data_IF_202194969082
#
_entry.id   IF_202194969082
#
_cell.length_a   1.000
_cell.length_b   1.000
_cell.length_c   1.000
_cell.angle_alpha   90.00
_cell.angle_beta   90.00
_cell.angle_gamma   90.00
#
_symmetry.space_group_name_H-M   'P 1'
#
loop_
_entity.id
_entity.type
_entity.pdbx_description
1 polymer ?
#
# COMPACT_ATOMS: atom_id res chain seq x y z
N UNK A 1 -16.14 7.09 21.03
CA UNK A 1 -14.83 6.81 19.96
C UNK A 1 -13.68 7.01 20.94
N UNK A 2 -13.39 5.49 21.94
CA UNK A 2 -12.16 5.40 22.52
C UNK A 2 -10.94 5.71 22.38
N UNK A 3 -10.04 6.98 23.17
CA UNK A 3 -8.97 7.98 22.36
C UNK A 3 -8.05 7.36 23.27
N UNK A 4 -6.51 7.77 22.86
CA UNK A 4 -5.42 7.20 23.27
C UNK A 4 -4.58 8.65 22.56
N UNK A 5 -3.80 8.88 23.73
CA UNK A 5 -2.98 10.31 23.81
C UNK A 5 -1.16 10.15 23.86
N UNK A 6 -0.86 9.97 22.90
CA UNK A 6 0.55 9.53 23.09
C UNK A 6 1.56 10.83 23.38
N UNK A 7 1.01 11.29 24.14
CA UNK A 7 1.84 12.59 24.93
C UNK A 7 1.92 12.22 25.95
N UNK A 8 0.83 10.99 26.88
CA UNK A 8 0.66 10.47 27.73
C UNK A 8 0.99 9.41 27.97
N UNK A 9 0.22 8.49 26.76
CA UNK A 9 0.25 6.66 27.01
C UNK A 9 1.75 6.24 26.88
N UNK A 10 2.17 5.16 26.89
CA UNK A 10 3.18 4.40 25.86
C UNK A 10 2.80 3.90 24.83
N UNK A 11 3.73 3.56 23.60
CA UNK A 11 3.51 3.30 22.32
C UNK A 11 3.28 1.45 22.50
N UNK A 12 4.28 0.63 23.38
CA UNK A 12 3.78 -0.60 23.68
C UNK A 12 2.11 -0.95 24.17
N UNK A 13 1.73 0.19 25.28
CA UNK A 13 0.29 -0.28 25.64
C UNK A 13 -0.17 0.12 24.56
N UNK A 14 -0.44 1.08 24.20
CA UNK A 14 -1.23 1.44 22.77
C UNK A 14 -1.26 0.13 22.20
N UNK A 15 0.03 -0.19 21.52
CA UNK A 15 -0.32 -1.24 20.41
C UNK A 15 -1.42 -2.27 21.25
N UNK A 16 -0.87 -3.13 22.19
CA UNK A 16 -1.32 -4.19 23.00
C UNK A 16 -3.04 -3.87 23.25
N UNK A 17 -3.21 -2.40 23.61
CA UNK A 17 -4.57 -2.33 23.31
C UNK A 17 -5.23 -2.10 22.34
N UNK A 18 -5.34 -1.69 21.05
CA UNK A 18 -5.76 -1.54 19.57
C UNK A 18 -5.41 -3.57 19.26
N UNK A 19 -4.22 -4.31 19.39
CA UNK A 19 -4.29 -5.87 19.40
C UNK A 19 -5.64 -6.58 19.94
N UNK A 20 -5.59 -5.95 21.09
CA UNK A 20 -6.65 -6.83 21.74
C UNK A 20 -7.75 -6.52 21.79
N UNK A 21 -8.08 -5.41 21.14
CA UNK A 21 -9.51 -4.82 20.63
C UNK A 21 -9.78 -5.52 19.38
N UNK A 22 -8.86 -5.48 18.25
CA UNK A 22 -8.87 -6.08 17.20
C UNK A 22 -9.24 -7.41 17.17
N UNK A 23 -8.42 -8.23 17.82
CA UNK A 23 -8.78 -9.65 18.20
C UNK A 23 -10.28 -10.12 18.77
N UNK A 24 -10.46 -9.16 19.51
CA UNK A 24 -12.19 -9.39 20.00
C UNK A 24 -13.23 -9.08 19.39
N UNK A 25 -12.56 -7.95 18.17
CA UNK A 25 -13.65 -7.66 17.17
C UNK A 25 -14.16 -8.77 16.00
N UNK A 26 -12.80 -9.05 16.19
CA UNK A 26 -12.67 -10.90 15.10
C UNK A 26 -13.50 -11.91 15.15
N UNK A 27 -13.32 -11.72 16.96
CA UNK A 27 -14.15 -13.06 17.54
C UNK A 27 -15.79 -12.92 17.51
N UNK A 28 -15.94 -11.40 18.02
CA UNK A 28 -17.28 -10.87 17.89
C UNK A 28 -17.96 -10.86 16.47
N UNK A 29 -17.12 -10.96 15.25
CA UNK A 29 -17.69 -10.85 14.18
C UNK A 29 -18.49 -9.26 14.12
N UNK A 30 -17.45 -8.57 15.16
CA UNK A 30 -18.67 -6.85 14.76
C UNK A 30 -17.45 -6.12 13.98
N UNK A 31 -17.76 -4.86 13.52
CA UNK A 31 -17.25 -3.86 13.10
C UNK A 31 -17.29 -2.78 13.79
N UNK A 32 -17.70 -2.24 14.98
CA UNK A 32 -18.20 -1.05 15.62
C UNK A 32 -16.94 -0.71 16.28
N UNK A 33 -16.26 -0.92 16.35
CA UNK A 33 -14.94 -0.46 17.38
C UNK A 33 -13.85 0.44 16.52
N UNK A 34 -14.24 2.15 16.79
CA UNK A 34 -13.50 3.58 16.15
C UNK A 34 -12.78 3.76 17.50
N UNK A 35 -11.39 4.16 17.00
CA UNK A 35 -10.07 4.48 17.99
C UNK A 35 -9.60 5.70 17.40
N UNK A 36 -9.15 6.18 18.44
CA UNK A 36 -8.45 7.59 17.84
C UNK A 36 -7.47 7.63 18.65
N UNK A 37 -5.88 7.96 17.89
CA UNK A 37 -4.92 8.21 18.72
C UNK A 37 -4.25 9.72 18.11
N UNK A 38 -4.59 10.73 19.22
CA UNK A 38 -3.92 11.86 19.49
C UNK A 38 -2.57 12.00 19.80
N UNK A 39 -1.87 12.71 19.26
CA UNK A 39 -0.33 13.58 19.19
C UNK A 39 0.83 12.75 19.16
N UNK A 40 0.23 11.77 17.91
CA UNK A 40 1.36 10.94 17.65
C UNK A 40 2.59 10.83 17.52
N UNK A 41 3.30 12.81 17.42
CA UNK A 41 4.19 12.94 17.76
C UNK A 41 5.46 12.48 16.84
N UNK A 42 5.10 11.76 15.54
CA UNK A 42 5.67 11.04 14.96
C UNK A 42 6.85 9.47 14.87
N UNK A 43 6.00 8.87 16.28
CA UNK A 43 6.63 7.52 17.19
C UNK A 43 5.86 6.72 15.94
N UNK A 44 7.08 5.45 15.85
CA UNK A 44 7.25 4.47 15.05
C UNK A 44 6.14 3.64 15.29
N UNK A 45 6.09 2.66 14.48
CA UNK A 45 5.03 1.39 14.72
C UNK A 45 3.33 2.10 15.09
N UNK A 46 3.06 2.58 14.94
CA UNK A 46 1.78 2.73 15.23
C UNK A 46 0.86 2.06 14.49
N UNK A 47 -0.14 1.49 15.16
CA UNK A 47 -1.74 0.46 14.77
C UNK A 47 -0.66 -0.61 13.80
N UNK A 48 0.47 -1.25 14.47
CA UNK A 48 0.86 -2.57 13.98
C UNK A 48 0.60 -3.76 14.31
N UNK A 49 0.45 -4.90 13.01
CA UNK A 49 -0.22 -5.89 13.63
C UNK A 49 -1.73 -5.86 14.50
N UNK A 50 -3.05 -5.18 14.22
CA UNK A 50 -3.90 -5.43 14.28
C UNK A 50 -4.11 -6.35 12.94
N UNK A 51 -4.89 -7.78 13.77
CA UNK A 51 -6.23 -8.54 12.98
C UNK A 51 -7.10 -8.84 13.31
N UNK A 52 -8.24 -8.14 12.90
CA UNK A 52 -9.44 -8.07 12.96
C UNK A 52 -10.08 -6.53 12.79
N UNK A 53 -11.61 -6.21 12.25
CA UNK A 53 -11.97 -5.32 11.72
C UNK A 53 -12.12 -4.17 12.66
N UNK A 54 -11.35 -3.41 13.11
CA UNK A 54 -11.16 -1.81 13.58
C UNK A 54 -11.10 -0.98 13.23
N UNK A 55 -11.35 0.45 13.43
CA UNK A 55 -11.30 1.48 12.62
C UNK A 55 -10.56 2.00 13.40
N UNK A 56 -8.96 2.54 13.16
CA UNK A 56 -8.09 3.75 13.54
C UNK A 56 -7.59 4.81 12.77
N UNK A 57 -8.25 5.74 13.88
CA UNK A 57 -7.65 7.63 13.12
C UNK A 57 -6.51 7.94 14.13
N UNK A 58 -5.70 8.21 13.13
CA UNK A 58 -4.49 8.95 13.96
C UNK A 58 -4.20 10.46 13.43
N UNK A 59 -4.65 11.14 14.62
CA UNK A 59 -4.13 12.97 14.66
C UNK A 59 -3.21 13.21 14.34
N UNK A 60 -2.84 12.95 13.51
CA UNK A 60 -1.10 13.45 12.70
C UNK A 60 -0.35 12.51 12.05
N UNK A 61 1.12 12.88 11.89
CA UNK A 61 2.30 12.29 11.68
C UNK A 61 2.86 11.11 12.28
N UNK A 62 3.14 9.92 11.56
CA UNK A 62 3.66 8.95 12.26
C UNK A 62 5.17 8.65 11.57
N UNK A 63 5.99 7.75 12.32
CA UNK A 63 7.12 7.61 11.86
C UNK A 63 7.36 6.12 11.20
N UNK A 64 8.04 5.44 10.92
CA UNK A 64 8.81 4.18 10.77
C UNK A 64 7.54 3.00 10.56
N UNK A 65 6.93 1.94 9.58
CA UNK A 65 6.62 0.81 9.54
C UNK A 65 4.82 1.14 10.77
N UNK A 66 4.06 2.08 10.70
CA UNK A 66 3.10 2.57 11.19
C UNK A 66 2.08 1.74 9.82
N UNK A 67 1.20 0.99 10.34
CA UNK A 67 -0.11 0.04 9.83
C UNK A 67 0.53 -1.42 9.52
N UNK A 68 1.84 -1.56 9.83
CA UNK A 68 2.46 -3.02 9.23
C UNK A 68 1.86 -4.09 9.64
N UNK A 69 1.83 -5.32 8.89
CA UNK A 69 1.37 -6.27 9.49
C UNK A 69 -0.43 -6.40 9.81
N UNK A 70 -1.15 -5.21 9.11
CA UNK A 70 -2.27 -4.95 9.59
C UNK A 70 -3.19 -5.74 8.30
N UNK A 71 -4.38 -6.65 9.25
CA UNK A 71 -4.87 -7.75 8.46
C UNK A 71 -6.68 -6.88 9.23
N UNK A 72 -7.66 -7.45 8.08
CA UNK A 72 -9.03 -6.52 8.31
C UNK A 72 -9.08 -4.89 8.86
N UNK A 73 -8.18 -4.85 9.52
CA UNK A 73 -8.57 -3.28 10.22
C UNK A 73 -8.67 -1.72 9.04
N UNK A 74 -9.39 -1.08 9.20
CA UNK A 74 -9.80 0.50 8.73
C UNK A 74 -8.19 1.19 9.26
N UNK A 75 -7.78 1.86 9.09
CA UNK A 75 -6.43 2.53 9.31
C UNK A 75 -6.28 4.32 8.74
N UNK A 76 -6.53 5.42 8.99
CA UNK A 76 -6.71 6.50 8.62
C UNK A 76 -5.31 7.64 9.30
N UNK A 77 -4.49 7.95 8.83
CA UNK A 77 -3.28 8.55 9.30
C UNK A 77 -3.99 9.97 8.69
N UNK A 78 -4.23 10.95 9.18
CA UNK A 78 -4.76 12.55 9.00
C UNK A 78 -3.40 13.65 8.79
N UNK A 79 -2.05 12.64 8.76
CA UNK A 79 -0.91 13.23 8.48
C UNK A 79 -0.05 12.70 7.62
N UNK A 80 1.10 12.51 7.40
CA UNK A 80 2.32 11.91 6.92
C UNK A 80 2.33 10.65 7.73
N UNK A 81 3.24 10.06 6.45
CA UNK A 81 3.59 8.76 7.06
C UNK A 81 5.48 8.56 6.89
N UNK A 82 5.58 7.99 7.75
CA UNK A 82 7.34 7.44 7.62
C UNK A 82 7.63 6.10 6.79
N UNK A 83 9.11 5.81 6.71
CA UNK A 83 8.92 4.23 5.96
C UNK A 83 8.37 3.42 5.86
N UNK A 84 8.00 2.62 5.31
CA UNK A 84 7.29 1.34 5.92
C UNK A 84 6.30 1.14 6.07
N UNK A 85 5.34 2.14 5.69
CA UNK A 85 3.60 2.18 6.07
C UNK A 85 2.88 1.19 5.46
N UNK A 86 2.49 0.46 5.97
CA UNK A 86 1.58 -0.63 5.90
C UNK A 86 2.42 -1.81 5.09
N UNK A 87 3.76 -2.04 5.91
CA UNK A 87 4.45 -3.13 5.15
C UNK A 87 4.33 -4.43 5.38
N UNK A 88 4.25 -5.60 5.40
CA UNK A 88 3.63 -6.79 5.55
C UNK A 88 2.44 -6.86 5.36
N UNK A 89 1.15 -5.82 5.07
CA UNK A 89 -0.08 -5.73 5.47
C UNK A 89 -0.70 -7.13 4.32
N UNK A 90 -1.61 -7.94 5.32
CA UNK A 90 -2.53 -9.04 4.62
C UNK A 90 -3.82 -8.54 4.10
N UNK A 91 -4.34 -7.81 4.75
CA UNK A 91 -5.91 -7.23 4.46
C UNK A 91 -6.70 -5.80 4.93
N UNK A 92 -7.61 -5.17 4.50
CA UNK A 92 -7.74 -4.23 5.40
C UNK A 92 -7.77 -2.94 4.55
N UNK A 93 -7.72 -1.74 4.91
CA UNK A 93 -7.65 -0.81 4.10
C UNK A 93 -6.60 0.23 5.11
N UNK A 94 -5.71 0.97 4.62
CA UNK A 94 -5.03 1.76 5.07
C UNK A 94 -5.12 3.08 4.45
N UNK A 95 -5.15 4.40 4.80
CA UNK A 95 -5.22 5.58 3.63
C UNK A 95 -4.54 6.52 4.47
N UNK A 96 -3.42 7.14 3.81
CA UNK A 96 -2.28 8.17 4.35
C UNK A 96 -3.35 9.50 3.97
N UNK A 97 -3.15 10.57 4.66
CA UNK A 97 -3.73 11.79 4.26
C UNK A 97 -3.32 12.95 3.39
N UNK A 98 -1.49 12.48 3.88
CA UNK A 98 -0.53 13.21 3.35
C UNK A 98 0.83 12.39 2.54
N UNK A 99 1.83 12.79 2.75
CA UNK A 99 2.56 11.96 1.90
C UNK A 99 3.30 10.39 2.70
N UNK A 100 3.66 9.80 1.75
CA UNK A 100 4.48 8.30 2.52
C UNK A 100 5.78 8.44 1.78
N UNK A 101 6.89 8.24 3.20
CA UNK A 101 7.99 7.79 2.74
C UNK A 101 8.19 6.64 2.04
N UNK A 102 9.90 6.25 2.22
CA UNK A 102 9.95 5.07 1.20
C UNK A 102 9.73 3.89 1.75
N UNK A 103 9.55 2.56 0.91
CA UNK A 103 8.76 1.73 1.56
C UNK A 103 7.30 1.28 1.43
N UNK A 104 6.56 2.58 1.15
CA UNK A 104 4.86 1.84 1.22
C UNK A 104 4.57 0.61 0.27
N UNK A 105 3.90 0.40 1.61
CA UNK A 105 3.56 -1.21 0.95
C UNK A 105 4.61 -2.21 0.80
N UNK A 106 5.32 -2.25 1.00
CA UNK A 106 6.37 -3.15 1.17
C UNK A 106 6.07 -4.44 1.48
N UNK A 107 6.45 -5.43 0.63
CA UNK A 107 5.61 -7.14 0.78
C UNK A 107 4.69 -7.41 1.13
N UNK A 108 3.25 -6.45 1.06
CA UNK A 108 2.09 -6.20 1.06
C UNK A 108 1.56 -7.47 0.40
N UNK A 109 0.47 -8.17 1.11
CA UNK A 109 0.02 -9.39 0.35
C UNK A 109 -1.25 -9.25 0.07
N UNK A 110 -2.19 -8.20 0.76
CA UNK A 110 -3.29 -7.54 0.54
C UNK A 110 -4.16 -6.68 0.67
N UNK A 111 -5.40 -6.56 0.39
CA UNK A 111 -5.85 -5.03 1.04
C UNK A 111 -5.47 -4.19 0.37
N UNK A 112 -5.83 -2.59 0.66
CA UNK A 112 -5.53 -1.58 -0.09
C UNK A 112 -4.69 -0.55 0.73
N UNK A 113 -3.99 0.10 0.22
CA UNK A 113 -3.16 1.75 0.85
C UNK A 113 -3.73 2.75 -0.19
N UNK A 114 -4.00 3.60 0.09
CA UNK A 114 -4.20 4.68 -0.33
C UNK A 114 -3.06 6.04 0.08
N UNK A 115 -2.66 6.60 -0.60
CA UNK A 115 -1.95 7.72 -0.33
C UNK A 115 -2.40 8.70 -0.60
N UNK A 116 -2.54 10.20 -0.15
CA UNK A 116 -3.38 11.51 -1.15
C UNK A 116 -2.35 12.48 -1.40
N UNK A 117 -1.20 12.53 -1.06
CA UNK A 117 -0.21 12.75 -1.43
C UNK A 117 1.27 12.07 -2.44
N UNK A 118 2.47 12.22 -2.34
CA UNK A 118 3.27 11.52 -3.04
C UNK A 118 3.83 10.35 -2.01
N UNK A 119 4.09 9.59 -2.65
CA UNK A 119 5.34 8.65 -2.38
C UNK A 119 6.38 8.00 -2.70
N UNK A 120 7.94 8.15 -1.56
CA UNK A 120 9.14 8.08 -2.41
C UNK A 120 9.19 6.90 -2.43
N UNK A 121 10.55 7.18 -2.74
CA UNK A 121 11.68 5.47 -3.58
C UNK A 121 10.70 4.44 -2.86
N UNK A 122 10.85 3.32 -4.04
CA UNK A 122 10.22 1.83 -3.31
C UNK A 122 9.14 1.39 -3.03
N UNK A 123 8.27 2.53 -3.91
CA UNK A 123 6.26 2.00 -3.13
C UNK A 123 5.97 0.95 -3.79
N UNK A 124 5.29 0.07 -3.02
CA UNK A 124 5.50 -1.43 -3.39
C UNK A 124 5.93 -2.04 -3.87
N UNK A 125 7.80 -2.10 -3.01
CA UNK A 125 8.75 -2.88 -3.09
C UNK A 125 8.51 -4.41 -2.79
N UNK A 126 8.74 -5.20 -3.63
CA UNK A 126 8.27 -6.95 -3.05
C UNK A 126 7.00 -6.77 -2.64
N UNK A 127 6.14 -6.44 -3.54
CA UNK A 127 4.65 -6.23 -3.43
C UNK A 127 3.88 -7.71 -3.76
N UNK A 128 3.35 -8.14 -2.85
CA UNK A 128 2.52 -10.28 -3.18
C UNK A 128 1.05 -9.94 -3.19
N UNK A 129 0.52 -8.86 -3.57
CA UNK A 129 -0.90 -9.01 -3.92
C UNK A 129 -1.38 -8.09 -3.15
N UNK A 130 -0.82 -6.55 -2.44
CA UNK A 130 -1.57 -5.59 -1.98
C UNK A 130 -1.90 -4.65 -3.16
N UNK A 131 -3.22 -3.77 -3.16
CA UNK A 131 -3.58 -2.70 -4.10
C UNK A 131 -3.01 -1.21 -3.57
N UNK A 132 -2.37 -0.71 -4.32
CA UNK A 132 -1.67 1.15 -3.66
C UNK A 132 -2.13 2.15 -4.76
N UNK A 133 -3.13 2.59 -4.25
CA UNK A 133 -3.17 4.02 -4.69
C UNK A 133 -2.38 4.97 -4.48
N UNK A 134 -1.84 5.95 -5.28
CA UNK A 134 -1.06 7.15 -4.81
C UNK A 134 -1.82 8.28 -6.07
N UNK A 135 -2.35 9.23 -5.27
CA UNK A 135 -3.09 10.60 -5.82
C UNK A 135 -1.68 10.96 -6.67
N UNK A 136 -0.33 11.27 -5.59
CA UNK A 136 0.60 12.20 -6.21
C UNK A 136 1.65 11.38 -7.38
N UNK A 137 3.12 11.93 -6.93
CA UNK A 137 3.96 11.14 -7.58
C UNK A 137 4.61 9.69 -6.76
N UNK A 138 5.48 8.86 -7.38
CA UNK A 138 5.79 7.77 -6.82
C UNK A 138 7.53 8.36 -6.95
N UNK A 139 8.12 7.61 -6.24
CA UNK A 139 9.69 8.15 -6.52
C UNK A 139 10.48 6.84 -6.97
N UNK A 140 11.89 7.03 -7.19
CA UNK A 140 12.75 5.88 -8.23
C UNK A 140 12.31 4.53 -7.43
N UNK A 141 12.75 3.43 -8.23
CA UNK A 141 12.76 1.77 -8.01
C UNK A 141 11.74 1.69 -7.14
N UNK A 142 10.39 2.03 -7.76
CA UNK A 142 9.35 1.93 -6.93
C UNK A 142 8.12 0.75 -8.22
N UNK A 143 8.28 -0.33 -7.38
CA UNK A 143 7.58 -1.65 -7.69
C UNK A 143 8.74 -2.46 -8.04
N UNK A 144 10.02 -2.05 -7.42
CA UNK A 144 11.11 -2.98 -7.09
C UNK A 144 10.87 -4.49 -7.02
N UNK A 145 10.88 -5.56 -7.63
CA UNK A 145 10.89 -7.32 -7.73
C UNK A 145 9.37 -7.23 -7.19
N UNK A 146 8.35 -6.20 -7.87
CA UNK A 146 6.91 -6.60 -7.38
C UNK A 146 6.49 -7.62 -7.98
N UNK A 147 5.23 -8.54 -6.99
CA UNK A 147 5.59 -9.95 -7.51
C UNK A 147 4.02 -10.34 -7.87
N UNK A 148 2.88 -10.02 -7.48
CA UNK A 148 1.40 -9.48 -7.20
C UNK A 148 0.76 -8.44 -6.75
N UNK A 149 -0.38 -8.09 -7.70
CA UNK A 149 -0.91 -7.34 -7.29
C UNK A 149 -1.10 -5.93 -7.87
N UNK A 150 -1.15 -4.64 -7.69
CA UNK A 150 -1.47 -3.88 -8.65
C UNK A 150 -1.10 -1.78 -7.87
N UNK A 151 -0.91 -1.54 -8.64
CA UNK A 151 0.31 -0.13 -8.40
C UNK A 151 -0.52 0.98 -9.12
N UNK A 152 -1.24 2.25 -9.31
CA UNK A 152 -2.25 2.83 -9.90
C UNK A 152 -1.67 4.62 -8.82
N UNK A 153 -1.11 4.83 -9.97
CA UNK A 153 -0.08 6.28 -9.81
C UNK A 153 -0.96 7.60 -10.84
N UNK A 154 -1.63 8.42 -10.04
CA UNK A 154 -2.64 9.62 -10.68
C UNK A 154 -1.29 10.33 -11.10
N UNK A 155 0.08 10.56 -10.53
CA UNK A 155 0.60 11.53 -10.87
C UNK A 155 2.15 10.75 -11.25
N UNK A 156 3.26 11.41 -11.55
CA UNK A 156 4.81 10.57 -12.27
C UNK A 156 5.65 9.45 -11.78
N UNK A 157 6.02 8.44 -12.09
CA UNK A 157 7.35 7.67 -11.62
C UNK A 157 8.37 8.02 -11.98
N UNK A 158 9.11 7.74 -11.49
CA UNK A 158 10.50 8.24 -11.07
C UNK A 158 11.44 7.14 -11.86
N UNK A 159 12.91 6.84 -11.89
CA UNK A 159 13.47 5.87 -12.52
C UNK A 159 13.17 4.65 -12.13
N UNK A 160 13.44 3.82 -13.10
CA UNK A 160 13.61 2.18 -13.00
C UNK A 160 12.10 1.73 -12.70
N UNK A 161 11.02 2.17 -13.10
CA UNK A 161 9.80 1.62 -12.62
C UNK A 161 9.25 0.37 -13.19
N UNK A 162 9.38 -0.58 -11.89
CA UNK A 162 9.20 -2.13 -11.73
C UNK A 162 9.90 -3.03 -12.39
N UNK A 163 11.27 -2.46 -11.89
CA UNK A 163 12.55 -3.06 -12.26
C UNK A 163 12.61 -4.54 -10.88
N UNK A 164 13.30 -5.61 -12.54
CA UNK A 164 12.87 -7.13 -11.55
C UNK A 164 11.21 -7.45 -11.57
N UNK A 165 10.47 -7.11 -12.19
CA UNK A 165 8.72 -6.98 -12.05
C UNK A 165 8.50 -8.80 -12.28
N UNK A 166 7.55 -9.09 -12.00
CA UNK A 166 6.45 -10.32 -12.07
C UNK A 166 5.05 -10.30 -12.89
N UNK A 167 3.91 -10.94 -11.68
CA UNK A 167 2.65 -10.68 -12.02
C UNK A 167 1.99 -9.24 -11.42
N UNK A 168 3.07 -8.27 -11.02
CA UNK A 168 2.07 -7.07 -10.78
C UNK A 168 1.83 -6.10 -11.91
N UNK A 169 0.91 -5.70 -11.61
CA UNK A 169 0.21 -4.34 -12.51
C UNK A 169 0.34 -3.31 -12.06
N UNK A 170 0.96 -2.34 -13.36
CA UNK A 170 1.31 -1.14 -12.65
C UNK A 170 0.28 0.09 -13.18
N UNK A 171 -0.77 1.11 -13.03
CA UNK A 171 -1.04 1.90 -13.81
C UNK A 171 -0.38 3.43 -13.66
N UNK A 172 0.00 4.18 -14.61
CA UNK A 172 0.81 5.31 -14.42
C UNK A 172 -0.25 6.34 -15.14
N UNK A 173 -0.71 7.07 -14.69
CA UNK A 173 -1.14 8.07 -15.53
C UNK A 173 -0.14 9.57 -16.28
N UNK A 174 0.75 9.73 -15.16
CA UNK A 174 1.50 10.95 -15.72
C UNK A 174 2.49 10.19 -16.28
N UNK A 175 3.83 10.93 -16.53
CA UNK A 175 5.26 10.07 -17.18
C UNK A 175 5.95 8.89 -16.11
N UNK A 176 6.42 8.45 -17.07
CA UNK A 176 7.39 7.56 -16.58
C UNK A 176 8.89 7.72 -17.01
N UNK A 177 9.22 8.13 -15.84
CA UNK A 177 10.75 8.78 -16.83
C UNK A 177 12.07 7.62 -16.76
N UNK A 178 11.92 6.33 -16.53
CA UNK A 178 12.46 5.29 -17.18
C UNK A 178 11.64 3.78 -16.51
N UNK A 179 11.64 2.96 -17.21
CA UNK A 179 11.67 1.44 -16.73
C UNK A 179 13.20 1.01 -16.21
N UNK A 180 12.81 -0.04 -15.42
CA UNK A 180 13.33 -0.98 -14.83
C UNK A 180 13.77 -2.37 -15.56
N UNK A 181 14.54 -2.99 -15.24
CA UNK A 181 14.53 -4.26 -16.20
C UNK A 181 13.33 -5.54 -16.10
N UNK A 182 13.53 -5.63 -17.23
CA UNK A 182 12.03 -7.08 -17.41
C UNK A 182 10.26 -6.05 -17.23
N UNK A 183 10.59 -4.59 -17.44
CA UNK A 183 9.50 -3.78 -16.94
C UNK A 183 9.16 -3.73 -18.40
N UNK A 184 7.78 -3.89 -19.13
CA UNK A 184 7.71 -2.60 -20.41
C UNK A 184 6.35 -2.37 -20.24
N UNK A 185 5.67 -1.42 -21.18
CA UNK A 185 4.69 -0.92 -21.27
C UNK A 185 3.89 -2.17 -21.72
N UNK A 186 2.55 -2.32 -21.37
CA UNK A 186 1.42 -3.36 -22.41
C UNK A 186 -0.07 -2.94 -21.90
N UNK A 187 -0.61 -3.43 -23.21
CA UNK A 187 -1.98 -3.27 -23.73
C UNK A 187 -2.79 -3.25 -22.20
N UNK A 188 -3.70 -1.99 -22.54
CA UNK A 188 -4.64 -1.85 -21.65
C UNK A 188 -6.26 -2.56 -22.35
N UNK A 189 -6.66 -3.65 -21.38
CA UNK A 189 -7.98 -3.99 -21.44
C UNK A 189 -9.09 -4.13 -21.17
N UNK A 190 -10.58 -4.50 -21.45
CA UNK A 190 -11.30 -4.24 -20.72
C UNK A 190 -11.12 -4.40 -19.11
N UNK A 191 -10.40 -5.55 -18.98
CA UNK A 191 -10.49 -5.84 -17.17
C UNK A 191 -9.83 -4.82 -16.42
N UNK A 192 -8.64 -4.33 -17.29
CA UNK A 192 -7.97 -3.14 -17.01
C UNK A 192 -8.38 -2.10 -16.44
N UNK A 193 -9.43 -1.72 -17.22
CA UNK A 193 -10.35 -0.31 -16.83
C UNK A 193 -11.16 -1.02 -15.67
N UNK A 194 -11.92 -1.95 -15.82
CA UNK A 194 -12.81 -2.29 -14.83
C UNK A 194 -11.98 -2.14 -13.36
N UNK A 195 -10.77 -2.91 -13.07
CA UNK A 195 -10.03 -2.91 -11.91
C UNK A 195 -9.78 -1.23 -11.41
N UNK A 196 -9.53 -0.82 -12.38
CA UNK A 196 -8.79 0.59 -11.98
C UNK A 196 -9.55 1.74 -11.63
N UNK A 197 -11.32 1.60 -12.66
CA UNK A 197 -12.29 2.21 -12.08
C UNK A 197 -12.52 1.67 -10.34
N UNK A 198 -12.51 0.21 -10.17
CA UNK A 198 -12.72 0.13 -8.34
C UNK A 198 -12.08 0.64 -7.76
N UNK A 199 -10.14 0.69 -8.09
CA UNK A 199 -9.66 1.32 -7.10
C UNK A 199 -9.49 2.41 -6.86
N UNK A 200 -9.74 3.35 -8.20
CA UNK A 200 -10.24 4.84 -8.06
C UNK A 200 -11.05 5.54 -7.17
N UNK A 201 -12.21 4.64 -7.43
CA UNK A 201 -13.56 4.64 -6.72
C UNK A 201 -12.87 4.75 -4.82
N UNK A 202 -12.43 3.26 -4.90
CA UNK A 202 -12.26 3.02 -3.18
C UNK A 202 -11.16 3.80 -2.91
N UNK A 203 -10.34 4.53 -3.63
CA UNK A 203 -9.04 5.42 -3.57
C UNK A 203 -9.25 6.84 -3.27
N UNK A 204 -10.87 7.17 -3.75
CA UNK A 204 -11.65 8.26 -4.01
C UNK A 204 -10.50 9.36 -4.64
N UNK A 205 -10.06 8.93 -5.75
CA UNK A 205 -9.28 9.58 -6.69
C UNK A 205 -10.05 9.97 -8.28
N UNK A 206 -9.48 11.20 -8.37
CA UNK A 206 -10.53 12.10 -9.00
C UNK A 206 -9.82 11.97 -10.90
N UNK A 207 -9.73 10.50 -11.08
CA UNK A 207 -9.34 10.19 -12.61
C UNK A 207 -10.20 9.38 -13.17
N UNK A 208 -10.24 9.09 -14.68
CA UNK A 208 -10.89 7.93 -15.40
C UNK A 208 -9.74 6.80 -15.65
N UNK A 209 -9.88 5.34 -15.60
CA UNK A 209 -9.29 4.47 -16.25
C UNK A 209 -8.51 4.96 -17.47
N UNK A 210 -8.99 5.02 -18.58
CA UNK A 210 -8.68 5.66 -20.12
C UNK A 210 -7.25 6.91 -19.84
N UNK A 211 -7.36 7.39 -18.60
CA UNK A 211 -6.09 8.15 -18.35
C UNK A 211 -4.92 7.54 -18.35
N UNK A 212 -4.36 6.64 -18.31
CA UNK A 212 -3.29 5.38 -17.29
C UNK A 212 -2.99 4.51 -18.80
N UNK A 213 -1.93 4.93 -18.59
CA UNK A 213 -0.90 3.44 -19.30
C UNK A 213 -0.42 2.84 -18.39
N UNK A 214 -0.60 1.35 -18.57
CA UNK A 214 -0.61 0.12 -18.28
C UNK A 214 0.87 -0.82 -18.53
N UNK A 215 1.58 -0.76 -17.01
CA UNK A 215 3.21 -1.68 -17.31
C UNK A 215 3.24 -2.74 -16.23
N UNK A 216 3.89 -3.62 -17.22
CA UNK A 216 3.87 -5.28 -16.59
C UNK A 216 4.99 -5.85 -16.76
N UNK A 217 5.23 -6.86 -16.26
CA UNK A 217 6.69 -7.82 -16.89
C UNK A 217 6.76 -8.08 -18.24
N UNK A 218 8.04 -8.31 -18.92
CA UNK A 218 7.79 -8.73 -19.74
C UNK A 218 8.58 -10.12 -19.69
N UNK A 219 8.50 -11.09 -18.47
CA UNK A 219 8.21 -12.24 -18.47
C UNK A 219 9.80 -12.84 -19.02
N UNK A 220 10.97 -12.14 -19.08
CA UNK A 220 12.74 -12.49 -19.81
C UNK A 220 13.31 -13.00 -18.09
N UNK A 221 13.10 -12.51 -17.07
CA UNK A 221 13.55 -13.09 -16.19
C UNK A 221 13.23 -14.22 -15.13
N UNK A 222 12.34 -15.09 -16.24
CA UNK A 222 11.28 -16.23 -15.70
C UNK A 222 12.28 -17.06 -15.85
N UNK A 223 13.42 -18.40 -14.84
CA UNK A 223 14.08 -18.90 -15.06
C UNK A 223 13.00 -20.39 -15.71
N UNK A 224 12.03 -20.63 -15.98
CA UNK A 224 11.10 -21.69 -15.82
C UNK A 224 10.69 -21.21 -17.63
N UNK A 225 11.20 -21.61 -17.96
CA UNK A 225 11.01 -21.89 -19.54
C UNK A 225 9.97 -23.11 -20.00
N UNK A 226 9.04 -22.63 -20.22
CA UNK A 226 7.99 -24.21 -20.22
C UNK A 226 8.54 -24.71 -21.92
N UNK A 227 9.47 -24.45 -22.37
CA UNK A 227 9.30 -25.11 -23.76
C UNK A 227 10.22 -26.31 -23.04
N UNK A 228 11.18 -25.87 -22.52
CA UNK A 228 12.46 -26.26 -21.37
C UNK A 228 11.53 -27.24 -20.06
N UNK A 229 10.58 -27.55 -20.67
CA UNK A 229 9.94 -28.21 -19.15
C UNK A 229 10.21 -29.66 -18.88
N UNK A 230 10.54 -30.64 -20.20
CA UNK A 230 11.09 -31.69 -20.07
C UNK A 230 12.90 -31.59 -19.28
N UNK A 231 13.02 -30.70 -19.23
CA UNK A 231 14.41 -30.37 -19.00
C UNK A 231 15.14 -30.43 -17.63
N UNK A 232 13.68 -29.59 -16.53
CA UNK A 232 14.18 -29.75 -15.51
C UNK A 232 13.86 -30.98 -14.60
#
# INVERSE_FOLDING_TARGET
MPTIDLAKDDLRALNQQLQTAARAAAEAQSNETQWRIDNPRGSHAIAVGLDGPIAVTVGGSTGYYCAGMNKEASITVEGSAGPGVAENMMSGTVVIEGDASQYAGATGRGGLLVVKGNAASRCGISMKGIDIVVHGNIGHMSAFMAQSGTLVVCGDAGDALGDSLYEARLFVRGSVKSLGADCVEKEMRPEHHELLADLLERAGADARPEEFRRYGSARQLYTFNIDNASSY
#
